data_IF_141473995945
#
_entry.id   IF_141473995945
#
_cell.length_a   1.000
_cell.length_b   1.000
_cell.length_c   1.000
_cell.angle_alpha   90.00
_cell.angle_beta   90.00
_cell.angle_gamma   90.00
#
_symmetry.space_group_name_H-M   'P 1'
#
loop_
_entity.id
_entity.type
_entity.pdbx_description
1 polymer ?
#
# COMPACT_ATOMS: atom_id res chain seq x y z
N UNK A 1 -0.71 -3.39 30.30
CA UNK A 1 -1.16 -2.03 30.16
C UNK A 1 -0.56 -1.87 28.60
N UNK A 2 -1.13 -1.70 27.99
CA UNK A 2 -0.75 -0.84 26.56
C UNK A 2 -2.31 -0.50 25.86
N UNK A 3 -2.41 0.48 26.23
CA UNK A 3 -4.15 1.36 25.55
C UNK A 3 -3.32 1.33 24.36
N UNK A 4 -3.76 0.89 23.22
CA UNK A 4 -3.41 0.76 22.04
C UNK A 4 -5.12 1.62 21.25
N UNK A 5 -5.12 3.04 22.03
CA UNK A 5 -6.34 4.22 21.33
C UNK A 5 -5.76 5.38 21.06
N UNK A 6 -5.66 5.37 19.47
CA UNK A 6 -5.02 6.18 18.76
C UNK A 6 -4.79 5.86 17.13
N UNK A 7 -6.08 6.13 16.08
CA UNK A 7 -5.70 6.10 14.62
C UNK A 7 -4.77 5.26 13.96
N UNK A 8 -4.70 4.30 13.75
CA UNK A 8 -4.22 3.75 12.73
C UNK A 8 -4.24 3.69 11.30
N UNK A 9 -4.05 5.27 10.78
CA UNK A 9 -4.16 5.47 9.50
C UNK A 9 -2.67 5.64 8.93
N UNK A 10 -1.72 5.15 9.35
CA UNK A 10 -0.47 4.77 8.66
C UNK A 10 0.08 3.59 9.24
N UNK A 11 0.43 3.28 7.79
CA UNK A 11 0.99 1.30 7.84
C UNK A 11 2.54 2.30 6.71
N UNK A 12 3.51 1.69 7.76
CA UNK A 12 5.16 1.41 7.05
C UNK A 12 5.17 0.46 6.47
N UNK A 13 5.69 0.21 5.34
CA UNK A 13 5.96 -1.30 4.77
C UNK A 13 7.29 -2.02 5.32
N UNK A 14 8.72 -0.90 5.56
CA UNK A 14 9.83 -1.43 6.41
C UNK A 14 9.24 -1.85 7.54
N UNK A 15 8.61 -1.82 8.75
CA UNK A 15 8.67 -1.62 9.74
C UNK A 15 7.70 -2.30 10.50
N UNK A 16 6.65 -2.61 9.80
CA UNK A 16 5.24 -3.43 9.82
C UNK A 16 4.66 -4.73 8.67
N UNK A 17 5.32 -4.75 7.64
CA UNK A 17 5.68 -5.66 6.85
C UNK A 17 6.88 -6.26 6.43
N UNK A 18 7.77 -5.59 5.46
CA UNK A 18 9.07 -6.05 5.68
C UNK A 18 10.21 -4.94 4.62
N UNK A 19 11.31 -5.08 5.03
CA UNK A 19 12.03 -3.88 4.42
C UNK A 19 12.85 -4.82 3.24
N UNK A 20 12.57 -5.85 2.51
CA UNK A 20 12.61 -6.39 1.56
C UNK A 20 11.33 -7.26 0.63
N UNK A 21 10.23 -6.39 0.30
CA UNK A 21 8.73 -6.43 -0.33
C UNK A 21 8.74 -6.98 -1.45
N UNK A 22 8.86 -8.29 -2.04
CA UNK A 22 8.96 -8.63 -3.08
C UNK A 22 7.76 -9.84 -3.42
N UNK A 23 7.80 -10.33 -4.59
CA UNK A 23 6.56 -10.96 -5.16
C UNK A 23 5.45 -10.46 -5.62
N UNK A 24 4.87 -11.00 -6.45
CA UNK A 24 3.44 -10.80 -6.85
C UNK A 24 2.00 -11.36 -5.67
N UNK A 25 2.40 -12.50 -5.76
CA UNK A 25 1.07 -13.85 -4.99
C UNK A 25 1.60 -14.51 -4.05
N UNK A 26 0.72 -14.64 -3.23
CA UNK A 26 1.04 -15.66 -1.79
C UNK A 26 2.01 -16.86 -2.03
N UNK A 27 2.43 -17.45 -3.49
CA UNK A 27 3.07 -18.52 -3.61
C UNK A 27 4.55 -18.01 -3.98
N UNK A 28 4.86 -16.57 -3.99
CA UNK A 28 5.70 -16.22 -4.62
C UNK A 28 6.72 -16.02 -3.60
N UNK A 29 6.34 -16.01 -2.23
CA UNK A 29 7.34 -15.51 -0.80
C UNK A 29 6.31 -15.05 0.61
N UNK A 30 6.85 -15.05 1.01
CA UNK A 30 6.29 -14.48 2.46
C UNK A 30 5.81 -13.02 2.48
N UNK A 31 6.23 -11.91 1.93
CA UNK A 31 6.48 -10.29 1.83
C UNK A 31 5.77 -9.82 0.53
N UNK A 32 4.36 -10.45 -0.56
CA UNK A 32 4.22 -10.68 -1.37
C UNK A 32 3.05 -9.14 -1.62
N UNK A 33 2.88 -8.62 -2.81
CA UNK A 33 2.02 -7.82 -3.07
C UNK A 33 0.61 -8.04 -2.57
N UNK A 34 0.33 -9.08 -2.93
CA UNK A 34 -1.44 -9.85 -2.88
C UNK A 34 -1.24 -10.00 -1.09
N UNK A 35 -0.15 -10.14 -0.14
CA UNK A 35 -0.61 -10.25 1.23
C UNK A 35 -0.35 -8.78 1.83
N UNK A 36 0.02 -8.22 1.24
CA UNK A 36 0.46 -6.81 1.71
C UNK A 36 -1.60 -5.88 1.59
N UNK A 37 -1.72 -6.15 0.24
CA UNK A 37 -3.11 -5.89 0.09
C UNK A 37 -3.88 -6.07 0.61
N UNK A 38 -4.30 -7.14 0.88
CA UNK A 38 -5.22 -8.20 1.11
C UNK A 38 -5.58 -8.01 2.68
N UNK A 39 -4.04 -8.17 3.97
CA UNK A 39 -4.24 -8.31 5.02
C UNK A 39 -3.70 -7.27 5.42
N UNK A 40 -2.96 -6.12 4.95
CA UNK A 40 -2.33 -4.72 5.84
C UNK A 40 -3.48 -3.70 5.12
N UNK A 41 -3.41 -3.51 3.35
CA UNK A 41 -4.13 -2.03 2.99
C UNK A 41 -5.18 -2.03 2.99
N UNK A 42 -6.40 -2.68 2.29
CA UNK A 42 -7.39 -3.61 2.25
C UNK A 42 -8.37 -3.12 3.58
N UNK A 43 -7.75 -4.09 5.22
CA UNK A 43 -8.25 -3.45 6.48
C UNK A 43 -8.56 -2.00 6.65
N UNK A 44 -7.37 -1.26 6.56
CA UNK A 44 -7.80 -0.20 6.63
C UNK A 44 -8.61 0.92 6.11
N UNK A 45 -8.36 0.59 4.51
CA UNK A 45 -9.01 1.56 3.23
C UNK A 45 -10.40 1.18 3.93
N UNK A 46 -10.98 -0.05 3.77
CA UNK A 46 -12.61 -0.07 4.06
C UNK A 46 -13.15 0.57 5.25
N UNK A 47 -11.90 1.31 6.35
CA UNK A 47 -12.34 1.73 7.79
C UNK A 47 -11.64 3.46 7.33
N UNK A 48 -11.40 3.58 6.11
CA UNK A 48 -10.79 4.72 6.05
C UNK A 48 -11.77 6.15 5.04
N UNK A 49 -11.79 7.90 5.47
CA UNK A 49 -12.70 8.64 4.65
C UNK A 49 -11.97 9.72 4.67
N UNK A 50 -12.34 10.93 3.86
CA UNK A 50 -11.57 12.01 3.33
C UNK A 50 -10.56 12.98 4.81
N UNK A 51 -11.50 12.41 5.83
CA UNK A 51 -10.85 13.26 7.06
C UNK A 51 -9.89 12.74 7.71
N UNK A 52 -9.94 11.19 7.25
CA UNK A 52 -9.14 10.39 8.00
C UNK A 52 -8.52 9.04 6.49
N UNK A 53 -7.75 9.66 5.84
CA UNK A 53 -7.10 8.55 4.90
C UNK A 53 -6.06 7.82 5.65
N UNK A 54 -5.65 6.70 4.81
CA UNK A 54 -4.91 5.74 5.13
C UNK A 54 -3.32 6.67 4.26
N UNK A 55 -2.54 6.53 5.16
CA UNK A 55 -1.11 6.48 4.72
C UNK A 55 -0.21 5.53 4.59
N UNK A 56 0.84 5.68 3.06
CA UNK A 56 1.66 4.26 3.38
C UNK A 56 3.03 4.85 2.92
N UNK A 57 3.68 4.56 4.44
CA UNK A 57 5.00 4.83 4.01
C UNK A 57 5.65 4.11 3.53
N UNK A 58 6.18 4.26 2.68
CA UNK A 58 6.99 3.47 1.30
C UNK A 58 8.71 3.23 1.49
N UNK A 59 9.30 4.18 2.95
CA UNK A 59 10.47 4.45 2.99
C UNK A 59 10.99 3.36 3.61
N UNK A 60 12.47 3.57 3.78
CA UNK A 60 13.26 2.58 4.50
C UNK A 60 13.55 1.01 3.87
N UNK A 61 12.90 0.67 3.06
CA UNK A 61 12.98 -0.70 2.20
C UNK A 61 14.62 -0.40 1.23
N UNK A 62 14.60 -2.05 0.85
CA UNK A 62 15.52 -2.09 0.17
C UNK A 62 15.55 -1.72 -1.20
N UNK A 63 14.01 -1.36 -1.53
CA UNK A 63 13.35 -1.55 -3.18
C UNK A 63 12.48 -2.22 -2.96
N UNK A 64 11.61 -1.96 -4.25
CA UNK A 64 10.20 -2.52 -4.79
C UNK A 64 10.39 -2.83 -5.99
N UNK A 65 10.16 -3.81 -6.40
CA UNK A 65 9.72 -5.03 -7.52
C UNK A 65 8.50 -3.83 -8.36
N UNK A 66 8.38 -4.05 -9.67
CA UNK A 66 6.88 -3.86 -9.93
C UNK A 66 6.12 -4.51 -10.37
N UNK A 67 6.13 -5.74 -9.72
CA UNK A 67 5.27 -7.18 -9.78
C UNK A 67 4.60 -6.35 -7.97
N UNK A 68 5.79 -6.20 -7.06
CA UNK A 68 5.36 -6.59 -6.02
C UNK A 68 4.24 -5.13 -5.67
N UNK A 69 4.66 -3.90 -6.32
CA UNK A 69 3.54 -2.27 -6.50
C UNK A 69 2.42 -2.54 -7.31
N UNK A 70 2.13 -3.12 -8.46
CA UNK A 70 1.42 -3.42 -9.22
C UNK A 70 0.33 -4.15 -8.62
N UNK A 71 0.36 -5.26 -7.87
CA UNK A 71 -0.38 -6.05 -7.59
C UNK A 71 -0.97 -5.56 -5.99
N UNK A 72 0.16 -4.93 -5.27
CA UNK A 72 -0.37 -4.57 -4.21
C UNK A 72 -1.14 -3.02 -4.28
N UNK A 73 -0.79 -2.24 -4.66
CA UNK A 73 -1.99 -0.98 -5.48
C UNK A 73 -2.60 -1.02 -6.61
N UNK A 74 -2.19 -1.33 -7.58
CA UNK A 74 -3.09 -1.67 -8.88
C UNK A 74 -4.23 -2.99 -8.85
N UNK A 75 -3.94 -3.92 -8.22
CA UNK A 75 -4.57 -4.83 -7.39
C UNK A 75 -6.04 -4.41 -6.49
N UNK A 76 -5.95 -2.81 -5.83
CA UNK A 76 -6.95 -2.67 -5.67
C UNK A 76 -8.11 -2.45 -6.34
N UNK A 77 -7.80 -1.33 -7.11
CA UNK A 77 -8.40 -1.47 -8.17
C UNK A 77 -9.05 -2.80 -8.85
N UNK A 78 -8.40 -3.24 -9.54
CA UNK A 78 -8.85 -4.65 -10.65
C UNK A 78 -9.44 -5.93 -9.41
N UNK A 79 -8.95 -6.10 -8.09
CA UNK A 79 -9.49 -7.01 -7.04
C UNK A 79 -10.27 -7.00 -6.13
N UNK A 80 -10.44 -5.13 -5.70
CA UNK A 80 -10.86 -4.80 -4.18
C UNK A 80 -11.91 -4.16 -4.81
N UNK A 81 -12.77 -4.06 -5.96
CA UNK A 81 -13.24 -2.49 -6.30
C UNK A 81 -13.29 -1.33 -5.94
N UNK A 82 -12.20 -0.63 -6.17
CA UNK A 82 -11.64 0.70 -5.36
C UNK A 82 -11.64 1.10 -6.88
N UNK A 83 -12.47 2.47 -6.86
CA UNK A 83 -11.91 3.45 -8.05
C UNK A 83 -11.16 4.27 -7.43
N UNK A 84 -10.42 4.27 -8.80
CA UNK A 84 -9.16 5.52 -8.91
C UNK A 84 -9.56 6.63 -7.64
N UNK A 85 -11.04 7.51 -8.24
CA UNK A 85 -11.67 8.61 -7.50
C UNK A 85 -11.91 8.33 -5.93
N UNK A 86 -11.73 7.27 -5.52
CA UNK A 86 -11.85 6.78 -4.01
C UNK A 86 -10.55 6.83 -3.52
N UNK A 87 -9.54 6.16 -4.54
CA UNK A 87 -7.79 5.92 -3.92
C UNK A 87 -7.49 7.53 -3.56
N UNK A 88 -7.74 8.07 -4.47
CA UNK A 88 -7.47 9.85 -5.09
C UNK A 88 -7.47 10.20 -3.43
N UNK A 89 -8.73 10.36 -2.42
CA UNK A 89 -9.43 10.87 -1.59
C UNK A 89 -8.90 9.82 -0.06
N UNK A 90 -8.82 8.87 -0.36
CA UNK A 90 -8.49 7.93 0.90
C UNK A 90 -7.40 7.45 1.13
N UNK A 91 -6.14 7.40 -0.11
CA UNK A 91 -4.87 6.78 0.32
C UNK A 91 -4.21 7.67 0.30
N UNK A 92 -3.04 7.72 0.79
CA UNK A 92 -1.60 9.07 0.59
C UNK A 92 -0.63 8.24 0.59
N UNK A 93 0.33 8.33 -0.20
CA UNK A 93 1.97 7.67 -0.14
C UNK A 93 2.77 8.71 0.01
N UNK A 94 3.40 8.32 0.97
CA UNK A 94 4.47 9.25 1.91
C UNK A 94 5.50 8.56 1.50
N UNK A 95 6.15 9.33 0.93
CA UNK A 95 8.13 9.00 0.18
C UNK A 95 8.75 10.04 0.13
N UNK A 96 9.74 9.98 0.13
CA UNK A 96 10.97 10.93 0.67
C UNK A 96 11.83 10.71 -1.11
N UNK A 97 12.93 11.96 -1.31
CA UNK A 97 13.38 11.66 -2.37
C UNK A 97 13.87 10.53 -2.79
N UNK A 98 14.19 9.47 -2.06
CA UNK A 98 14.96 8.38 -2.95
C UNK A 98 13.88 7.58 -3.22
N UNK A 99 12.96 7.57 -2.49
CA UNK A 99 11.61 6.39 -2.99
C UNK A 99 10.69 7.44 -3.93
N UNK A 100 10.72 8.16 -4.24
CA UNK A 100 9.74 9.14 -5.22
C UNK A 100 9.19 8.76 -6.02
N UNK A 101 10.36 7.50 -6.76
CA UNK A 101 10.16 7.20 -8.37
C UNK A 101 9.22 6.07 -7.93
N UNK A 102 8.71 5.44 -7.12
CA UNK A 102 8.46 4.45 -6.47
C UNK A 102 6.54 4.62 -6.31
N UNK A 103 6.40 6.16 -5.59
CA UNK A 103 5.44 6.46 -5.77
C UNK A 103 4.57 7.25 -6.93
N UNK A 104 5.16 7.48 -7.84
CA UNK A 104 5.02 7.70 -8.50
C UNK A 104 4.45 6.77 -9.59
N UNK A 105 4.99 5.29 -9.40
CA UNK A 105 4.89 3.83 -10.06
C UNK A 105 3.72 3.54 -9.77
N UNK A 106 3.52 3.93 -8.74
CA UNK A 106 1.99 3.70 -7.77
C UNK A 106 0.87 4.08 -8.04
N UNK A 107 1.35 5.20 -8.39
CA UNK A 107 0.04 6.31 -9.12
C UNK A 107 -0.49 5.97 -10.52
N UNK A 108 0.21 5.01 -10.90
CA UNK A 108 0.44 5.73 -12.60
C UNK A 108 -0.26 3.72 -12.09
N UNK A 109 0.39 2.57 -11.23
CA UNK A 109 -0.70 1.24 -11.24
C UNK A 109 -1.86 1.49 -11.10
N UNK A 110 -2.14 2.38 -10.04
CA UNK A 110 -3.44 2.70 -9.81
C UNK A 110 -4.37 3.19 -11.03
N UNK A 111 -3.94 4.43 -11.74
CA UNK A 111 -4.56 5.04 -12.45
C UNK A 111 -4.84 4.28 -14.02
N UNK A 112 -4.06 3.17 -14.19
CA UNK A 112 -4.03 2.07 -15.82
C UNK A 112 -4.56 0.76 -15.08
N UNK A 113 -5.28 0.45 -14.01
CA UNK A 113 -6.03 -0.49 -13.59
C UNK A 113 -7.17 -0.38 -13.83
N UNK A 114 -7.85 -1.40 -14.79
CA UNK A 114 -9.19 -1.49 -15.48
C UNK A 114 -9.84 -3.02 -14.81
#
# INVERSE_FOLDING_TARGET
MFNKTGDRMNISIAKEFSDVPSGRYYADGECTGEKFRTEYLVPELKKADQQHPVIVNINDTEGYGSSFLEEAFGGLVRKENFSQDELNKILKIEANDTYRIYKEIILEYIAEAK
#
